data_IF_249783737906
#
_entry.id   IF_249783737906
#
_cell.length_a   1.000
_cell.length_b   1.000
_cell.length_c   1.000
_cell.angle_alpha   90.00
_cell.angle_beta   90.00
_cell.angle_gamma   90.00
#
_symmetry.space_group_name_H-M   'P 1'
#
loop_
_entity.id
_entity.type
_entity.pdbx_description
1 polymer ?
#
# COMPACT_ATOMS: atom_id res chain seq x y z
N UNK A 1 42.57 35.70 10.70
CA UNK A 1 41.05 35.85 10.02
C UNK A 1 41.66 34.53 9.76
N UNK A 2 40.38 33.56 10.19
CA UNK A 2 40.31 32.20 10.41
C UNK A 2 39.19 31.70 9.85
N UNK A 3 38.84 31.48 7.99
CA UNK A 3 38.07 31.16 7.28
C UNK A 3 37.47 29.79 7.96
N UNK A 4 36.47 29.48 8.58
CA UNK A 4 36.02 27.90 8.77
C UNK A 4 34.56 28.16 8.17
N UNK A 5 34.49 27.41 6.63
CA UNK A 5 33.98 26.76 5.49
C UNK A 5 33.76 25.45 6.11
N UNK A 6 32.46 24.51 5.95
CA UNK A 6 31.61 23.72 6.21
C UNK A 6 31.61 22.92 7.30
N UNK A 7 30.65 22.03 7.10
CA UNK A 7 30.02 21.28 6.60
C UNK A 7 28.83 21.14 8.01
N UNK A 8 27.48 20.79 6.97
CA UNK A 8 26.60 20.03 6.47
C UNK A 8 25.06 19.57 7.15
N UNK A 9 24.15 19.81 6.78
CA UNK A 9 22.78 19.27 7.50
C UNK A 9 23.26 17.96 7.69
N UNK A 10 22.43 17.64 8.50
CA UNK A 10 22.17 16.18 9.10
C UNK A 10 20.92 15.71 8.72
N UNK A 11 21.62 14.84 7.06
CA UNK A 11 20.91 13.81 6.93
C UNK A 11 20.47 12.92 7.84
N UNK A 12 19.34 13.17 7.98
CA UNK A 12 18.77 12.01 9.13
C UNK A 12 18.77 10.98 8.45
N UNK A 13 18.88 10.00 8.85
CA UNK A 13 18.91 8.76 8.56
C UNK A 13 17.53 7.67 8.97
N UNK A 14 16.67 7.84 7.89
CA UNK A 14 15.36 7.32 8.28
C UNK A 14 15.42 5.63 8.12
N UNK A 15 14.46 5.41 9.18
CA UNK A 15 14.59 3.80 8.82
C UNK A 15 13.58 3.52 7.87
N UNK A 16 13.42 2.45 7.31
CA UNK A 16 12.86 1.83 6.28
C UNK A 16 11.46 2.08 6.24
N UNK A 17 10.88 1.86 7.33
CA UNK A 17 9.79 2.46 8.06
C UNK A 17 8.91 3.66 7.84
N UNK A 18 9.90 4.67 8.35
CA UNK A 18 9.85 6.29 8.28
C UNK A 18 9.54 6.63 6.74
N UNK A 19 10.36 5.79 5.79
CA UNK A 19 9.92 6.11 4.42
C UNK A 19 9.21 5.95 4.23
N UNK A 20 8.72 4.50 4.23
CA UNK A 20 7.29 3.90 4.14
C UNK A 20 6.13 5.28 4.72
N UNK A 21 5.93 5.54 5.90
CA UNK A 21 5.27 6.57 6.49
C UNK A 21 5.23 7.74 5.57
N UNK A 22 6.50 8.40 4.88
CA UNK A 22 6.84 9.80 4.48
C UNK A 22 6.07 9.24 2.99
N UNK A 23 6.45 8.04 2.28
CA UNK A 23 6.06 7.93 1.21
C UNK A 23 4.32 7.99 0.88
N UNK A 24 3.61 7.39 2.15
CA UNK A 24 1.93 7.24 2.15
C UNK A 24 1.74 8.61 2.68
N UNK A 25 2.35 9.45 2.95
CA UNK A 25 1.83 10.49 3.78
C UNK A 25 1.65 11.69 2.27
N UNK A 26 2.94 11.34 1.41
CA UNK A 26 3.12 12.60 -0.08
C UNK A 26 1.79 11.53 -1.14
N UNK A 27 1.73 9.75 -1.07
CA UNK A 27 0.41 10.05 -1.72
C UNK A 27 -0.88 10.48 -1.20
N UNK A 28 -1.27 10.73 -0.18
CA UNK A 28 -2.45 11.63 0.63
C UNK A 28 -2.36 12.44 0.14
N UNK A 29 -1.36 13.28 0.47
CA UNK A 29 -1.03 14.45 -0.23
C UNK A 29 -1.17 14.72 -1.86
N UNK A 30 -0.69 13.99 -2.58
CA UNK A 30 -0.44 14.37 -3.87
C UNK A 30 -2.39 14.29 -4.05
N UNK A 31 -3.31 13.30 -3.38
CA UNK A 31 -4.61 12.64 -3.92
C UNK A 31 -5.96 13.84 -3.38
N UNK A 32 -5.35 14.72 -2.18
CA UNK A 32 -6.25 15.64 -1.52
C UNK A 32 -6.04 17.17 -2.57
N UNK A 33 -4.78 17.07 -2.89
CA UNK A 33 -4.69 18.46 -4.05
C UNK A 33 -5.54 17.82 -5.46
N UNK A 34 -5.06 17.03 -5.96
CA UNK A 34 -5.66 16.27 -7.16
C UNK A 34 -6.96 16.16 -7.88
N UNK A 35 -7.74 16.13 -6.56
CA UNK A 35 -9.45 16.24 -6.78
C UNK A 35 -9.66 15.12 -6.09
N UNK A 36 -9.87 14.81 -4.78
CA UNK A 36 -10.86 13.73 -4.24
C UNK A 36 -11.57 13.91 -2.88
N UNK A 37 -11.94 14.93 -2.70
CA UNK A 37 -12.47 15.33 -1.42
C UNK A 37 -13.32 14.01 -0.76
N UNK A 38 -13.90 12.93 -1.88
CA UNK A 38 -14.77 12.02 -1.42
C UNK A 38 -13.28 10.73 -1.38
N UNK A 39 -12.29 10.38 -1.74
CA UNK A 39 -11.49 9.68 -1.02
C UNK A 39 -11.66 8.95 -0.08
N UNK A 40 -11.64 7.48 0.15
CA UNK A 40 -11.25 7.05 1.22
C UNK A 40 -10.39 5.94 1.05
N UNK A 41 -9.43 5.74 2.10
CA UNK A 41 -8.65 4.66 2.23
C UNK A 41 -8.57 4.05 3.52
N UNK A 42 -8.29 2.46 2.98
CA UNK A 42 -8.44 1.90 4.07
C UNK A 42 -6.98 1.32 4.16
N UNK A 43 -5.70 1.32 4.87
CA UNK A 43 -4.65 0.86 5.61
C UNK A 43 -4.90 -0.06 6.04
N UNK A 44 -3.98 -1.25 5.53
CA UNK A 44 -3.53 -2.77 6.03
C UNK A 44 -2.40 -2.65 6.25
N UNK A 45 -1.87 -3.14 7.52
CA UNK A 45 -0.98 -3.80 7.85
C UNK A 45 -0.90 -5.19 8.41
N UNK A 46 0.10 -5.69 7.89
CA UNK A 46 0.79 -7.77 8.21
C UNK A 46 1.57 -7.83 8.07
N UNK A 47 1.62 -8.94 8.67
CA UNK A 47 2.61 -10.07 9.11
C UNK A 47 2.34 -11.15 9.34
N UNK A 48 2.43 -12.05 10.39
CA UNK A 48 1.33 -13.07 10.70
C UNK A 48 0.04 -12.95 10.82
N UNK A 49 -0.57 -11.72 11.12
CA UNK A 49 -1.50 -11.52 11.13
C UNK A 49 -1.79 -10.21 10.50
N UNK A 50 -3.16 -10.19 9.71
CA UNK A 50 -3.29 -8.37 9.09
C UNK A 50 -4.38 -7.65 10.15
N UNK A 51 -4.39 -6.05 10.17
CA UNK A 51 -5.28 -5.32 11.11
C UNK A 51 -5.05 -4.47 9.67
N UNK A 52 -6.67 -3.57 10.03
CA UNK A 52 -7.15 -2.76 9.44
C UNK A 52 -6.51 -1.05 10.69
N UNK A 53 -5.97 -0.36 10.28
CA UNK A 53 -5.80 0.68 10.98
C UNK A 53 -6.48 1.67 10.61
N UNK A 54 -6.85 1.76 9.72
CA UNK A 54 -7.61 2.91 9.21
C UNK A 54 -8.32 1.99 8.20
N UNK A 55 -9.78 2.61 8.19
CA UNK A 55 -10.82 1.44 7.49
C UNK A 55 -11.67 2.63 7.02
N UNK A 56 -11.63 2.76 5.45
CA UNK A 56 -12.35 3.39 4.41
C UNK A 56 -12.68 4.92 5.31
N UNK A 57 -11.52 5.80 5.91
CA UNK A 57 -11.22 6.86 6.55
C UNK A 57 -10.76 7.42 4.99
N UNK A 58 -11.12 9.16 5.47
CA UNK A 58 -11.33 10.19 4.43
C UNK A 58 -10.23 10.77 4.37
N UNK A 59 -9.34 10.66 3.63
CA UNK A 59 -8.11 11.47 3.70
C UNK A 59 -7.34 12.10 4.38
N UNK A 60 -8.19 13.18 4.44
CA UNK A 60 -8.06 14.45 5.26
C UNK A 60 -8.27 14.10 6.60
N UNK A 61 -8.59 12.66 7.43
CA UNK A 61 -8.70 12.24 8.83
C UNK A 61 -7.67 11.37 8.72
N UNK A 62 -6.71 10.95 8.08
CA UNK A 62 -5.97 10.37 8.59
C UNK A 62 -4.13 10.71 8.63
N UNK A 63 -4.03 10.54 9.80
CA UNK A 63 -2.88 10.87 10.45
C UNK A 63 -2.03 9.57 10.72
N UNK A 64 -0.66 9.83 9.78
CA UNK A 64 -0.06 9.52 10.08
C UNK A 64 1.10 9.27 10.90
N UNK A 65 1.20 10.28 11.46
CA UNK A 65 1.96 10.15 12.90
C UNK A 65 1.85 9.80 13.91
N UNK A 66 0.39 9.68 13.95
CA UNK A 66 -0.41 8.82 14.64
C UNK A 66 -1.09 7.26 14.62
N UNK A 67 0.00 6.71 13.85
CA UNK A 67 -0.14 5.82 13.32
C UNK A 67 0.49 4.38 14.70
N UNK A 68 -0.40 3.87 15.36
CA UNK A 68 0.02 3.24 16.22
C UNK A 68 -0.01 1.46 16.29
N UNK A 69 0.94 0.75 15.58
CA UNK A 69 0.78 -0.51 14.77
C UNK A 69 0.90 -1.58 16.44
N UNK A 70 0.45 -2.36 16.21
CA UNK A 70 0.80 -3.51 17.31
C UNK A 70 1.56 -3.70 17.19
N UNK A 71 3.01 -3.33 18.04
CA UNK A 71 4.52 -4.65 18.12
C UNK A 71 4.29 -5.74 18.02
N UNK A 72 2.98 -6.68 18.08
CA UNK A 72 2.46 -7.91 17.88
C UNK A 72 2.82 -8.14 16.62
N UNK A 73 2.47 -7.21 15.69
CA UNK A 73 2.97 -7.61 14.34
C UNK A 73 4.34 -7.63 13.44
N UNK A 74 5.14 -6.68 13.82
CA UNK A 74 6.48 -6.20 13.67
C UNK A 74 7.53 -7.79 14.42
N UNK A 75 8.20 -7.90 13.00
CA UNK A 75 9.63 -8.91 12.87
C UNK A 75 8.69 -11.01 13.34
N UNK A 76 7.77 -10.99 13.00
CA UNK A 76 6.82 -12.15 13.04
C UNK A 76 6.73 -13.11 11.93
N UNK A 77 7.47 -12.49 10.89
CA UNK A 77 7.70 -13.30 9.29
C UNK A 77 6.04 -13.20 8.46
N UNK A 78 5.99 -13.12 7.18
CA UNK A 78 5.17 -12.79 6.12
C UNK A 78 3.83 -13.35 5.42
N UNK A 79 3.28 -13.05 5.62
CA UNK A 79 1.87 -14.05 5.59
C UNK A 79 0.96 -13.27 4.44
N UNK A 80 1.06 -13.81 3.29
CA UNK A 80 0.31 -13.11 2.19
C UNK A 80 -1.34 -13.36 2.35
N UNK A 81 -1.46 -14.40 2.97
CA UNK A 81 -2.88 -14.98 3.01
C UNK A 81 -3.94 -13.86 3.91
N UNK A 82 -3.14 -13.77 4.86
CA UNK A 82 -4.10 -12.92 6.39
C UNK A 82 -3.89 -11.54 5.45
N UNK A 83 -3.02 -11.01 4.66
CA UNK A 83 -3.28 -9.63 3.95
C UNK A 83 -4.39 -9.76 3.09
N UNK A 84 -4.47 -11.31 2.23
CA UNK A 84 -5.28 -10.96 1.40
C UNK A 84 -6.97 -11.69 1.70
N UNK A 85 -6.80 -11.83 2.88
CA UNK A 85 -7.80 -12.52 3.66
C UNK A 85 -8.62 -11.11 3.85
N UNK A 86 -8.00 -9.93 4.61
CA UNK A 86 -8.03 -8.99 5.10
C UNK A 86 -8.57 -7.80 4.27
N UNK A 87 -7.92 -7.66 2.77
CA UNK A 87 -8.70 -7.33 1.65
C UNK A 87 -9.95 -7.96 1.40
N UNK A 88 -10.11 -9.43 1.44
CA UNK A 88 -11.69 -9.65 0.55
C UNK A 88 -12.32 -9.37 1.88
N UNK A 89 -12.07 -9.15 3.04
CA UNK A 89 -13.07 -8.94 4.33
C UNK A 89 -13.62 -7.40 4.14
N UNK A 90 -12.52 -6.56 3.46
CA UNK A 90 -12.76 -5.25 3.26
C UNK A 90 -13.81 -4.89 2.68
N UNK A 91 -13.70 -5.46 1.17
CA UNK A 91 -14.34 -5.04 -0.31
C UNK A 91 -15.67 -6.22 -0.02
N UNK A 92 -15.69 -7.33 0.54
CA UNK A 92 -17.08 -7.51 1.20
C UNK A 92 -17.86 -6.56 2.20
N UNK A 93 -17.10 -5.18 3.39
CA UNK A 93 -17.93 -4.69 3.36
C UNK A 93 -18.46 -3.47 2.86
N UNK A 94 -17.28 -3.37 1.38
CA UNK A 94 -17.70 -2.27 0.71
C UNK A 94 -19.05 -2.51 -0.12
N UNK A 95 -18.91 -3.76 -0.55
CA UNK A 95 -19.83 -4.69 -1.50
C UNK A 95 -20.77 -4.64 -0.81
N UNK A 96 -21.55 -4.84 0.33
CA UNK A 96 -22.54 -4.97 1.47
C UNK A 96 -23.22 -3.39 1.95
N UNK A 97 -22.66 -2.41 1.61
CA UNK A 97 -22.82 -0.97 1.71
C UNK A 97 -23.46 -0.20 0.77
N UNK A 98 -24.88 0.03 0.63
CA UNK A 98 -25.74 0.46 -0.63
C UNK A 98 -25.35 1.80 -0.96
N UNK A 99 -24.46 2.47 -0.05
CA UNK A 99 -24.15 3.47 -0.25
C UNK A 99 -22.99 3.73 -1.81
N UNK A 100 -22.66 2.44 -1.76
CA UNK A 100 -20.72 2.29 -2.31
C UNK A 100 -20.88 1.34 -3.64
N UNK A 101 -22.38 1.35 -4.58
CA UNK A 101 -22.66 0.48 -5.49
C UNK A 101 -21.77 0.75 -6.64
N UNK A 102 -20.92 2.12 -6.84
CA UNK A 102 -20.23 2.68 -7.83
C UNK A 102 -18.27 2.62 -7.44
N UNK A 103 -17.86 2.09 -5.99
CA UNK A 103 -16.74 2.55 -5.72
C UNK A 103 -15.82 1.87 -6.52
N UNK A 104 -14.87 2.15 -7.14
CA UNK A 104 -13.94 1.33 -7.60
C UNK A 104 -12.59 1.11 -6.68
N UNK A 105 -12.07 -0.06 -6.86
CA UNK A 105 -10.68 0.31 -5.89
C UNK A 105 -9.46 0.17 -6.36
N UNK A 106 -8.57 0.86 -6.39
CA UNK A 106 -7.24 0.52 -6.49
C UNK A 106 -6.22 0.12 -4.95
N UNK A 107 -5.90 -1.24 -5.46
CA UNK A 107 -5.31 -1.52 -4.61
C UNK A 107 -3.39 -1.51 -4.68
N UNK A 108 -2.92 -0.99 -3.55
CA UNK A 108 -1.51 -1.00 -3.44
C UNK A 108 -0.85 -2.22 -2.24
N UNK A 109 -0.02 -3.24 -2.65
CA UNK A 109 0.69 -4.25 -1.69
C UNK A 109 2.06 -3.73 -2.36
N UNK A 110 2.29 -3.78 -0.77
CA UNK A 110 4.09 -3.26 -0.42
C UNK A 110 4.38 -4.43 0.43
N UNK A 111 5.58 -5.35 -0.04
CA UNK A 111 6.16 -6.04 0.75
C UNK A 111 7.55 -6.10 0.61
N UNK A 112 8.17 -5.99 1.46
CA UNK A 112 9.69 -5.96 1.60
C UNK A 112 10.25 -7.67 1.57
N UNK A 113 9.74 -8.82 1.78
CA UNK A 113 9.50 -9.82 2.46
C UNK A 113 9.34 -11.06 1.52
N UNK A 114 9.12 -12.73 1.93
CA UNK A 114 8.62 -13.31 0.94
C UNK A 114 7.91 -14.36 2.27
N UNK A 115 6.56 -14.79 1.39
CA UNK A 115 4.84 -15.65 1.76
C UNK A 115 5.70 -17.02 2.15
N UNK A 116 5.54 -17.67 3.14
CA UNK A 116 5.78 -18.92 3.69
C UNK A 116 4.65 -19.75 2.60
N UNK A 117 3.61 -19.34 2.44
CA UNK A 117 2.58 -20.19 1.06
C UNK A 117 2.20 -19.48 0.75
N UNK A 118 1.81 -19.81 -0.75
CA UNK A 118 1.49 -18.57 -1.75
C UNK A 118 -0.17 -18.53 -1.61
N UNK A 119 -0.90 -17.73 -1.86
CA UNK A 119 -2.35 -17.36 -1.43
C UNK A 119 -3.02 -17.73 -1.65
N UNK A 120 -3.26 -18.64 -2.61
CA UNK A 120 -3.61 -19.75 -3.47
C UNK A 120 -5.41 -18.89 -3.80
N UNK A 121 -6.19 -19.66 -2.40
CA UNK A 121 -7.49 -19.22 -2.34
C UNK A 121 -7.93 -17.62 -2.62
N UNK A 122 -7.11 -17.26 -1.97
CA UNK A 122 -7.36 -15.42 -1.67
C UNK A 122 -7.45 -15.20 -3.25
N UNK A 123 -6.03 -15.13 -3.61
CA UNK A 123 -6.18 -14.82 -4.98
C UNK A 123 -7.26 -14.94 -5.75
N UNK A 124 -7.53 -16.40 -5.59
CA UNK A 124 -8.80 -16.74 -6.76
C UNK A 124 -9.81 -16.12 -6.39
N UNK A 125 -10.28 -15.95 -5.43
CA UNK A 125 -11.51 -14.99 -4.93
C UNK A 125 -11.23 -13.36 -5.76
N UNK A 126 -10.41 -12.92 -5.03
CA UNK A 126 -9.78 -11.90 -5.84
C UNK A 126 -9.94 -11.47 -7.24
N UNK A 127 -9.66 -12.42 -8.00
CA UNK A 127 -9.04 -12.49 -9.62
C UNK A 127 -10.57 -12.84 -10.23
N UNK A 128 -11.77 -13.14 -9.37
CA UNK A 128 -13.02 -13.74 -9.64
C UNK A 128 -14.15 -12.76 -9.28
N UNK A 129 -14.29 -12.90 -8.02
CA UNK A 129 -15.32 -12.62 -7.48
C UNK A 129 -15.64 -10.95 -7.52
N UNK A 130 -14.12 -10.69 -6.75
CA UNK A 130 -14.07 -9.00 -7.06
C UNK A 130 -13.36 -8.17 -8.52
N UNK A 131 -13.22 -8.80 -9.28
CA UNK A 131 -13.01 -8.56 -10.59
C UNK A 131 -13.21 -7.10 -10.67
N UNK A 132 -14.55 -7.15 -10.97
CA UNK A 132 -15.50 -5.91 -11.21
C UNK A 132 -15.40 -4.82 -10.36
N UNK A 133 -14.75 -4.67 -8.97
CA UNK A 133 -14.69 -3.89 -7.78
C UNK A 133 -13.01 -3.43 -7.82
N UNK A 134 -12.29 -3.78 -8.58
CA UNK A 134 -10.65 -3.68 -8.61
C UNK A 134 -10.43 -2.98 -9.92
N UNK A 135 -9.79 -1.92 -9.92
CA UNK A 135 -9.74 -1.22 -11.44
C UNK A 135 -8.07 -1.36 -11.53
N UNK A 136 -6.83 -0.91 -10.17
CA UNK A 136 -5.78 -1.41 -10.63
C UNK A 136 -5.51 -2.03 -8.94
N UNK A 137 -4.15 -2.65 -9.66
CA UNK A 137 -3.38 -3.83 -8.57
C UNK A 137 -2.36 -3.55 -8.71
N UNK A 138 -1.48 -2.46 -7.79
CA UNK A 138 0.00 -2.40 -7.66
C UNK A 138 0.51 -3.16 -6.79
N UNK A 139 1.91 -3.68 -7.20
CA UNK A 139 2.76 -4.48 -6.47
C UNK A 139 3.82 -3.73 -6.57
N UNK A 140 4.52 -3.54 -5.05
CA UNK A 140 5.24 -3.17 -5.02
C UNK A 140 6.50 -4.18 -3.89
N UNK A 141 8.06 -4.10 -4.69
CA UNK A 141 8.52 -5.21 -3.76
C UNK A 141 9.55 -4.37 -3.43
N UNK A 142 10.03 -4.23 -2.53
CA UNK A 142 11.33 -3.62 -1.44
C UNK A 142 12.47 -4.49 -1.25
N UNK A 143 13.66 -3.59 -1.65
CA UNK A 143 14.61 -4.54 -1.19
C UNK A 143 14.86 -6.00 -1.99
N UNK A 144 14.69 -7.16 -0.63
CA UNK A 144 14.73 -8.53 -0.39
C UNK A 144 13.65 -9.42 -0.67
N UNK A 145 12.77 -8.93 -1.69
CA UNK A 145 11.74 -10.01 -1.79
C UNK A 145 11.55 -11.24 -2.85
N UNK A 146 11.08 -12.25 -2.60
CA UNK A 146 10.49 -12.97 -3.48
C UNK A 146 9.93 -12.75 -5.17
N UNK A 147 10.89 -12.17 -5.74
CA UNK A 147 10.42 -11.21 -7.25
C UNK A 147 9.49 -12.76 -7.99
N UNK A 148 9.71 -13.92 -8.13
CA UNK A 148 8.95 -15.16 -8.54
C UNK A 148 7.54 -15.13 -8.15
N UNK A 149 7.16 -14.88 -6.44
CA UNK A 149 6.28 -14.97 -6.42
C UNK A 149 5.54 -13.69 -6.51
N UNK A 150 5.87 -12.48 -6.93
CA UNK A 150 5.25 -11.46 -6.88
C UNK A 150 4.91 -11.00 -8.30
N UNK A 151 5.97 -11.64 -8.83
CA UNK A 151 5.09 -11.63 -10.55
C UNK A 151 4.22 -12.91 -11.04
N UNK A 152 4.14 -13.52 -10.17
CA UNK A 152 2.99 -14.60 -10.54
C UNK A 152 1.57 -14.08 -9.54
N UNK A 153 1.61 -13.21 -8.10
CA UNK A 153 0.60 -12.54 -7.83
C UNK A 153 0.20 -11.35 -9.25
N UNK A 154 1.06 -10.92 -9.61
CA UNK A 154 0.66 -9.78 -10.47
C UNK A 154 0.01 -10.16 -11.83
N UNK A 155 -0.06 -11.36 -12.38
CA UNK A 155 -0.11 -12.11 -13.73
C UNK A 155 -1.71 -12.45 -12.79
N UNK A 156 -1.61 -13.30 -11.63
CA UNK A 156 -2.85 -13.63 -11.88
C UNK A 156 -4.10 -12.09 -11.29
N UNK A 157 -3.44 -11.11 -10.72
CA UNK A 157 -4.33 -10.51 -10.88
C UNK A 157 -4.49 -9.00 -11.60
N UNK A 158 -3.53 -9.52 -12.62
CA UNK A 158 -3.52 -8.38 -13.97
C UNK A 158 -3.44 -6.83 -13.67
N UNK A 159 -1.90 -6.99 -12.55
CA UNK A 159 -1.64 -5.69 -11.73
C UNK A 159 -0.61 -5.29 -12.55
N UNK A 160 0.22 -4.23 -12.25
CA UNK A 160 1.50 -3.83 -12.08
C UNK A 160 2.37 -4.09 -11.21
N UNK A 161 3.77 -4.58 -11.77
CA UNK A 161 4.39 -4.84 -9.99
C UNK A 161 5.99 -3.31 -10.58
N UNK A 162 5.99 -3.39 -9.59
CA UNK A 162 7.39 -2.12 -9.51
C UNK A 162 8.11 -2.33 -8.47
N UNK A 163 9.34 -2.93 -8.84
CA UNK A 163 10.71 -2.85 -8.15
C UNK A 163 11.19 -1.75 -7.59
N UNK A 164 11.41 -1.83 -6.23
CA UNK A 164 12.02 -0.95 -5.49
C UNK A 164 13.28 -0.97 -4.50
N UNK A 165 14.26 -0.52 -4.82
CA UNK A 165 15.43 -1.10 -4.14
C UNK A 165 15.82 -0.50 -3.12
N UNK A 166 15.73 0.48 -2.89
CA UNK A 166 16.00 1.61 -1.41
C UNK A 166 14.46 1.75 -0.81
N UNK A 167 14.51 2.10 0.60
CA UNK A 167 13.03 2.87 0.96
C UNK A 167 12.95 4.27 0.71
N UNK A 168 13.87 4.99 0.44
CA UNK A 168 13.55 6.50 -0.41
C UNK A 168 13.23 6.57 -1.46
N UNK A 169 12.95 5.53 -2.33
CA UNK A 169 12.27 5.61 -3.94
C UNK A 169 10.74 5.13 -3.75
N UNK A 170 10.40 4.60 -2.05
CA UNK A 170 8.80 4.86 -2.57
C UNK A 170 8.39 5.63 -2.37
N UNK A 171 8.81 7.10 -2.01
CA UNK A 171 8.02 8.28 -2.25
C UNK A 171 7.38 8.42 -3.85
N UNK A 172 8.53 8.29 -4.72
CA UNK A 172 8.65 8.43 -5.98
C UNK A 172 7.48 7.38 -6.68
N UNK A 173 7.72 6.28 -6.13
CA UNK A 173 6.38 5.11 -6.52
C UNK A 173 5.16 5.38 -6.22
N UNK A 174 4.84 5.72 -5.00
CA UNK A 174 3.35 5.99 -4.17
C UNK A 174 2.91 7.60 -5.31
N UNK A 175 4.14 8.57 -5.46
CA UNK A 175 3.53 9.98 -5.90
C UNK A 175 3.35 9.25 -7.41
N UNK A 176 3.51 8.20 -8.08
CA UNK A 176 3.19 7.58 -9.82
C UNK A 176 2.02 7.07 -9.45
N UNK A 177 1.83 6.56 -8.51
CA UNK A 177 0.42 5.63 -8.24
C UNK A 177 -0.75 6.69 -8.25
N UNK A 178 -0.58 7.49 -7.01
CA UNK A 178 -1.42 8.90 -6.57
C UNK A 178 -1.93 9.44 -7.98
N UNK A 179 -1.00 9.66 -9.05
CA UNK A 179 -1.10 10.25 -10.38
C UNK A 179 -2.29 9.18 -11.40
N UNK A 180 -2.16 8.36 -11.31
CA UNK A 180 -2.28 7.15 -12.23
C UNK A 180 -3.59 7.10 -11.94
N UNK A 181 -4.26 7.49 -10.86
CA UNK A 181 -5.74 6.74 -10.45
C UNK A 181 -7.23 7.49 -11.25
N UNK A 182 -6.42 9.06 -12.10
CA UNK A 182 -7.48 9.36 -12.49
C UNK A 182 -7.76 9.36 -13.76
N UNK A 183 -6.94 8.54 -14.59
CA UNK A 183 -6.83 7.93 -15.83
C UNK A 183 -8.07 7.14 -16.88
N UNK A 184 -8.66 7.14 -16.05
CA UNK A 184 -9.81 6.18 -16.60
C UNK A 184 -11.14 6.73 -16.61
N UNK A 185 -11.28 8.07 -16.59
CA UNK A 185 -12.51 8.59 -16.93
C UNK A 185 -12.80 9.13 -17.92
N UNK A 186 -12.49 8.22 -18.81
CA UNK A 186 -12.97 8.68 -20.26
C UNK A 186 -13.64 7.65 -21.66
#
# INVERSE_FOLDING_TARGET
>A
MTTTTTSDSHQIDLSPWEHLLKAVREFIRIRIQKVCHTDQMTIIVFGNSATRIYNREKLNHIDMDRLNIPMSMCGQGTNFSVAFAMLIKTLNEIKNDSICDSLRQTIIFLTDGEPQVYPTSELERLSTDYKSMITHFWIMGLGNYNKKVLQQINEKMQGKLTDIEKPEDLIEAYAEIADSCDTNLS
#
